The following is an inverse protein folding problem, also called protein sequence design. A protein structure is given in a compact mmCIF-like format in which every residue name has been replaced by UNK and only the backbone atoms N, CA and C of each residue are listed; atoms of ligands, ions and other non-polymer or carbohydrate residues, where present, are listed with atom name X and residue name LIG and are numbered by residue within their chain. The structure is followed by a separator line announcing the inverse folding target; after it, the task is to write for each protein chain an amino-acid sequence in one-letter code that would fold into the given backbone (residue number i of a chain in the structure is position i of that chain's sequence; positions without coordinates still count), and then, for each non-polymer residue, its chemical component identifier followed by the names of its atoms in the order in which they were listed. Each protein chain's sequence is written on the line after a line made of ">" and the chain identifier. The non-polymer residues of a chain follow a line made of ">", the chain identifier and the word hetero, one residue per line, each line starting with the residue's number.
data_IF_028645421282
#
_entry.id   IF_028645421282
#
_cell.length_a   1.000
_cell.length_b   1.000
_cell.length_c   1.000
_cell.angle_alpha   90.00
_cell.angle_beta   90.00
_cell.angle_gamma   90.00
#
_symmetry.space_group_name_H-M   'P 1'
#
loop_
_entity.id
_entity.type
_entity.pdbx_description
1 polymer ?
#
# COMPACT_ATOMS: atom_id res chain seq x y z
N UNK A 1 41.86 -43.65 21.81
CA UNK A 1 41.36 -42.82 20.24
C UNK A 1 40.09 -43.13 20.15
N UNK A 2 38.78 -43.51 21.23
CA UNK A 2 37.62 -43.49 21.00
C UNK A 2 36.67 -42.71 22.30
N UNK A 3 37.30 -41.44 22.87
CA UNK A 3 36.78 -41.31 23.76
C UNK A 3 36.50 -39.39 23.44
N UNK A 4 37.00 -39.07 21.93
CA UNK A 4 36.94 -37.42 21.13
C UNK A 4 35.83 -37.10 20.36
N UNK A 5 35.02 -38.12 19.86
CA UNK A 5 34.15 -38.10 19.35
C UNK A 5 32.44 -38.25 19.43
N UNK A 6 32.13 -37.94 20.59
CA UNK A 6 30.90 -37.97 21.22
C UNK A 6 30.39 -36.49 21.90
N UNK A 7 30.95 -35.41 21.83
CA UNK A 7 30.94 -34.24 22.27
C UNK A 7 31.01 -33.37 20.52
N UNK A 8 30.34 -33.51 19.95
CA UNK A 8 30.52 -32.51 18.89
C UNK A 8 29.16 -32.34 18.16
N UNK A 9 27.85 -33.12 18.76
CA UNK A 9 26.65 -33.56 18.28
C UNK A 9 25.82 -32.79 19.36
N UNK A 10 25.91 -31.93 20.19
CA UNK A 10 24.86 -30.91 20.84
C UNK A 10 24.96 -29.46 20.07
N UNK A 11 25.05 -29.60 18.24
CA UNK A 11 24.41 -28.25 17.90
C UNK A 11 22.98 -27.80 18.31
N UNK A 12 23.13 -27.06 18.32
CA UNK A 12 21.26 -25.96 18.73
C UNK A 12 20.73 -26.00 17.35
N UNK A 13 20.44 -27.52 17.60
CA UNK A 13 18.60 -27.03 16.45
C UNK A 13 17.39 -26.23 17.10
N UNK A 14 17.67 -24.80 17.13
CA UNK A 14 17.07 -24.08 17.02
C UNK A 14 15.91 -24.36 16.13
N UNK A 15 15.07 -25.20 15.76
CA UNK A 15 13.92 -25.31 14.74
C UNK A 15 13.32 -23.86 15.28
N UNK A 16 13.45 -23.26 13.79
CA UNK A 16 12.59 -22.34 13.58
C UNK A 16 11.11 -22.61 13.75
N UNK A 17 10.02 -22.58 14.03
CA UNK A 17 8.55 -23.31 13.84
C UNK A 17 7.85 -22.16 13.51
N UNK A 18 8.39 -22.56 12.14
CA UNK A 18 7.37 -22.14 10.97
C UNK A 18 6.15 -22.73 11.51
N UNK A 19 4.86 -21.70 11.82
CA UNK A 19 3.94 -21.67 12.73
C UNK A 19 3.17 -21.80 10.82
N UNK A 20 2.98 -22.85 10.09
CA UNK A 20 1.63 -22.64 9.18
C UNK A 20 0.14 -22.44 9.45
N UNK A 21 0.34 -21.63 9.92
CA UNK A 21 -1.06 -21.14 10.64
C UNK A 21 -1.94 -19.92 9.76
N UNK A 22 -3.06 -20.42 8.96
CA UNK A 22 -3.89 -19.57 8.46
C UNK A 22 -4.15 -17.75 8.45
N UNK A 23 -3.47 -17.49 7.86
CA UNK A 23 -4.43 -15.63 7.70
C UNK A 23 -3.74 -14.85 9.06
N UNK A 24 -2.69 -14.19 8.49
CA UNK A 24 -1.97 -13.19 9.73
C UNK A 24 -3.66 -12.68 10.28
N UNK A 25 -3.40 -12.80 11.65
CA UNK A 25 -4.32 -12.73 13.10
C UNK A 25 -4.43 -11.25 12.32
N UNK A 26 -6.20 -10.89 12.65
CA UNK A 26 -6.76 -9.93 12.50
C UNK A 26 -6.41 -8.49 12.89
N UNK A 27 -5.04 -8.51 13.13
CA UNK A 27 -4.66 -7.50 13.63
C UNK A 27 -4.70 -5.98 13.00
N UNK A 28 -4.89 -5.12 13.58
CA UNK A 28 -4.74 -4.02 13.11
C UNK A 28 -3.73 -3.49 12.44
N UNK A 29 -2.58 -4.25 12.16
CA UNK A 29 -1.18 -3.64 12.57
C UNK A 29 -0.43 -3.69 10.76
N UNK A 30 0.21 -2.60 10.39
CA UNK A 30 1.11 -3.09 8.95
C UNK A 30 1.96 -4.11 9.23
N UNK A 31 2.03 -5.01 8.03
CA UNK A 31 2.92 -5.87 7.61
C UNK A 31 3.41 -5.95 5.93
N UNK A 32 4.59 -6.58 6.43
CA UNK A 32 5.21 -6.02 4.86
C UNK A 32 5.21 -7.94 4.30
N UNK A 33 4.28 -7.42 3.05
CA UNK A 33 4.46 -8.48 2.47
C UNK A 33 5.45 -9.05 1.39
N UNK A 34 6.05 -10.16 1.13
CA UNK A 34 7.01 -10.33 -0.07
C UNK A 34 6.31 -11.68 -0.93
N UNK A 35 6.29 -11.28 -1.86
CA UNK A 35 5.94 -11.90 -3.60
C UNK A 35 7.06 -12.80 -3.67
N UNK A 36 7.15 -13.56 -3.77
CA UNK A 36 8.86 -14.56 -4.32
C UNK A 36 8.23 -15.59 -5.92
N UNK A 37 8.99 -14.52 -6.74
CA UNK A 37 9.22 -14.72 -8.32
C UNK A 37 9.96 -15.57 -8.71
N UNK A 38 10.79 -15.95 -7.93
CA UNK A 38 12.12 -16.88 -8.75
C UNK A 38 12.69 -18.00 -8.59
N UNK A 39 11.57 -18.75 -7.04
CA UNK A 39 11.53 -19.64 -6.91
C UNK A 39 10.71 -20.04 -7.28
N UNK A 40 10.36 -21.74 -7.95
CA UNK A 40 8.79 -22.18 -8.58
C UNK A 40 8.09 -22.68 -7.31
N UNK A 41 8.25 -22.02 -6.13
CA UNK A 41 7.13 -21.65 -5.12
C UNK A 41 6.13 -20.44 -4.86
N UNK A 42 4.81 -20.14 -5.47
CA UNK A 42 4.41 -19.28 -4.70
C UNK A 42 4.07 -18.74 -3.48
N UNK A 43 4.80 -18.48 -3.14
CA UNK A 43 4.73 -18.68 -1.37
C UNK A 43 4.96 -17.06 -1.43
N UNK A 44 3.76 -16.67 -0.34
CA UNK A 44 3.92 -15.28 0.38
C UNK A 44 4.33 -14.93 1.37
N UNK A 45 5.31 -14.43 2.13
CA UNK A 45 6.07 -13.91 3.04
C UNK A 45 5.32 -12.84 3.76
N UNK A 46 4.63 -12.80 5.03
CA UNK A 46 4.01 -11.65 5.78
C UNK A 46 4.87 -12.07 7.13
N UNK A 47 5.38 -10.28 6.65
CA UNK A 47 6.05 -10.11 8.29
C UNK A 47 5.95 -9.09 8.99
N UNK A 48 5.92 -9.35 10.31
CA UNK A 48 5.11 -8.36 11.07
C UNK A 48 6.19 -7.68 11.61
N UNK A 49 5.71 -6.26 11.70
CA UNK A 49 6.38 -5.08 11.35
C UNK A 49 7.24 -5.19 13.16
N UNK A 50 6.07 -5.46 14.48
CA UNK A 50 6.00 -5.76 15.29
C UNK A 50 7.47 -6.38 16.17
N UNK A 51 7.39 -7.61 15.70
CA UNK A 51 8.29 -8.59 16.21
C UNK A 51 8.50 -8.96 14.47
N UNK A 52 10.37 -8.27 14.28
CA UNK A 52 10.85 -9.01 12.59
C UNK A 52 11.01 -10.35 12.93
N UNK A 53 11.21 -11.31 13.69
CA UNK A 53 11.28 -12.08 13.99
C UNK A 53 10.27 -13.35 13.31
N UNK A 54 8.84 -13.35 13.49
CA UNK A 54 7.73 -13.58 13.63
C UNK A 54 7.48 -13.36 11.75
N UNK A 55 7.42 -14.21 10.94
CA UNK A 55 7.37 -14.29 10.16
C UNK A 55 5.82 -15.32 9.48
N UNK A 56 4.73 -15.10 8.90
CA UNK A 56 3.88 -16.40 8.12
C UNK A 56 4.06 -16.33 6.67
N UNK A 57 4.72 -17.75 6.13
CA UNK A 57 4.57 -18.37 4.67
C UNK A 57 2.89 -18.97 4.23
N UNK A 58 2.48 -18.54 3.55
CA UNK A 58 1.68 -18.97 2.72
C UNK A 58 1.87 -19.45 1.49
N UNK A 59 1.53 -20.39 1.06
CA UNK A 59 1.46 -20.90 -0.16
C UNK A 59 -0.37 -20.77 -1.09
N UNK A 60 -0.33 -20.04 -2.18
CA UNK A 60 -1.96 -19.77 -2.54
C UNK A 60 -1.93 -19.61 -3.86
N UNK A 61 -2.09 -21.55 -4.56
CA UNK A 61 -1.92 -21.90 -5.98
C UNK A 61 -2.60 -20.99 -6.82
N UNK A 62 -4.05 -20.15 -6.40
CA UNK A 62 -4.82 -19.35 -7.17
C UNK A 62 -3.83 -18.04 -7.76
N UNK A 63 -2.66 -17.75 -6.82
CA UNK A 63 -1.68 -16.37 -7.50
C UNK A 63 -1.02 -16.71 -7.90
N UNK A 64 -0.71 -18.33 -8.78
CA UNK A 64 0.55 -18.59 -9.44
C UNK A 64 0.43 -17.57 -11.10
N UNK A 65 2.06 -17.87 -11.53
CA UNK A 65 1.83 -16.49 -12.60
C UNK A 65 1.53 -15.55 -12.49
N UNK A 66 1.18 -14.91 -11.53
CA UNK A 66 0.65 -13.48 -11.07
C UNK A 66 1.42 -12.30 -10.77
N UNK A 67 1.28 -11.14 -11.51
CA UNK A 67 2.24 -9.92 -10.62
C UNK A 67 1.57 -9.23 -9.90
N UNK A 68 1.75 -8.63 -8.90
CA UNK A 68 1.05 -7.69 -8.20
C UNK A 68 1.55 -6.14 -8.54
N UNK A 69 0.52 -5.58 -8.28
CA UNK A 69 0.35 -4.16 -9.42
C UNK A 69 0.28 -3.04 -8.05
N UNK A 70 -0.35 -3.73 -6.72
CA UNK A 70 -0.83 -2.99 -5.86
C UNK A 70 -1.42 -3.12 -4.90
N UNK A 71 -1.01 -2.55 -3.63
CA UNK A 71 -2.19 -3.20 -2.31
C UNK A 71 -2.44 -1.88 -1.71
N UNK A 72 -3.78 -1.56 -1.94
CA UNK A 72 -4.65 -0.46 -1.24
C UNK A 72 -5.64 -1.15 -0.46
N UNK A 73 -6.17 -0.26 0.44
CA UNK A 73 -7.49 -0.92 1.55
C UNK A 73 -7.44 -1.93 1.78
N UNK A 74 -6.44 -2.84 1.80
CA UNK A 74 -6.35 -3.82 1.98
C UNK A 74 -6.45 -5.49 1.34
N UNK A 75 -6.65 -4.65 0.10
CA UNK A 75 -6.43 -5.46 -1.61
C UNK A 75 -5.43 -5.48 -2.07
N UNK A 76 -5.49 -6.70 -2.69
CA UNK A 76 -4.01 -6.88 -3.97
C UNK A 76 -4.64 -6.24 -5.37
N UNK A 77 -4.25 -5.61 -6.06
CA UNK A 77 -4.63 -5.57 -7.08
C UNK A 77 -3.15 -6.61 -8.14
N UNK A 78 -3.76 -7.82 -8.95
CA UNK A 78 -2.90 -8.55 -9.64
C UNK A 78 -3.73 -8.65 -10.87
N UNK A 79 -2.59 -8.94 -11.72
CA UNK A 79 -2.42 -9.49 -12.99
C UNK A 79 -2.00 -11.20 -12.99
N UNK A 80 -2.83 -12.22 -14.65
CA UNK A 80 -2.55 -12.82 -14.53
C UNK A 80 -1.91 -12.83 -15.75
N UNK A 81 -0.27 -13.35 -15.46
CA UNK A 81 0.69 -13.44 -16.80
C UNK A 81 0.39 -14.70 -17.85
N UNK A 82 -0.74 -15.66 -17.83
CA UNK A 82 -0.47 -16.91 -18.81
C UNK A 82 -1.17 -16.77 -19.54
N UNK A 83 -2.34 -15.46 -19.44
CA UNK A 83 -3.56 -15.60 -20.95
C UNK A 83 -2.64 -14.62 -21.92
N UNK A 84 -3.11 -14.66 -23.58
CA UNK A 84 -2.87 -13.88 -23.91
C UNK A 84 -3.74 -12.41 -23.96
N UNK A 85 -4.79 -12.51 -22.85
CA UNK A 85 -5.39 -11.70 -22.36
C UNK A 85 -4.81 -11.33 -21.12
N UNK A 86 -4.84 -9.53 -20.81
CA UNK A 86 -4.94 -9.13 -19.54
C UNK A 86 -5.94 -9.47 -18.59
N UNK A 87 -5.51 -10.30 -17.83
CA UNK A 87 -6.80 -10.21 -16.77
C UNK A 87 -6.25 -10.08 -15.74
N UNK A 88 -7.23 -8.85 -15.01
CA UNK A 88 -6.99 -8.33 -13.57
C UNK A 88 -7.80 -8.88 -12.53
N UNK A 89 -7.25 -8.87 -11.36
CA UNK A 89 -8.55 -9.36 -10.19
C UNK A 89 -7.91 -8.80 -8.83
N UNK A 90 -8.96 -8.16 -7.89
CA UNK A 90 -8.78 -8.28 -6.93
C UNK A 90 -8.61 -9.47 -5.66
N UNK A 91 -7.79 -9.36 -4.85
CA UNK A 91 -7.66 -9.89 -3.92
C UNK A 91 -7.48 -9.76 -2.40
N UNK A 92 -8.25 -9.96 -1.50
CA UNK A 92 -7.60 -10.09 -0.29
C UNK A 92 -7.27 -11.23 0.80
N UNK A 93 -5.96 -10.65 0.72
CA UNK A 93 -5.10 -11.69 1.89
C UNK A 93 -5.62 -12.09 2.89
N UNK A 94 -6.54 -11.42 3.71
CA UNK A 94 -6.95 -11.77 5.40
C UNK A 94 -8.40 -12.70 4.83
N UNK A 95 -9.71 -12.75 3.63
CA UNK A 95 -10.73 -13.14 3.97
C UNK A 95 -10.43 -14.32 2.73
N UNK A 96 -9.43 -14.52 2.33
CA UNK A 96 -9.17 -14.85 1.12
C UNK A 96 -10.32 -14.46 -0.56
N UNK A 97 -10.68 -13.29 -0.59
CA UNK A 97 -12.07 -12.92 -1.52
C UNK A 97 -11.38 -12.98 -2.63
N UNK A 98 -11.54 -13.25 -3.86
CA UNK A 98 -11.35 -12.67 -5.02
C UNK A 98 -12.54 -11.83 -5.41
N UNK A 99 -12.05 -11.33 -6.90
CA UNK A 99 -12.86 -10.34 -7.43
C UNK A 99 -12.68 -9.86 -8.75
N UNK A 100 -13.16 -11.29 -9.92
CA UNK A 100 -12.41 -10.89 -11.22
C UNK A 100 -13.34 -9.56 -11.84
N UNK A 101 -11.78 -8.76 -12.36
CA UNK A 101 -12.23 -7.33 -13.03
C UNK A 101 -12.46 -7.81 -14.74
N UNK A 102 -13.03 -7.44 -15.38
CA UNK A 102 -13.53 -7.51 -16.90
C UNK A 102 -11.87 -7.36 -17.62
N UNK A 103 -11.52 -7.84 -18.91
CA UNK A 103 -10.54 -7.84 -19.34
C UNK A 103 -9.98 -6.67 -20.30
N UNK A 104 -9.05 -5.93 -20.05
CA UNK A 104 -8.56 -5.21 -20.59
C UNK A 104 -8.39 -5.10 -22.56
N UNK A 105 -9.80 -4.63 -23.20
CA UNK A 105 -9.68 -4.75 -24.87
C UNK A 105 -8.11 -4.64 -25.77
N UNK A 106 -7.23 -3.98 -24.97
CA UNK A 106 -5.89 -3.94 -25.51
C UNK A 106 -4.86 -4.52 -24.28
N UNK A 107 -3.71 -4.76 -24.82
CA UNK A 107 -2.37 -4.90 -24.65
C UNK A 107 -1.94 -3.72 -23.46
N UNK A 108 -1.83 -3.60 -22.39
CA UNK A 108 -1.14 -1.79 -21.60
C UNK A 108 -0.27 -2.87 -20.71
N UNK A 109 0.87 -1.79 -21.19
CA UNK A 109 2.15 -2.03 -19.68
C UNK A 109 1.69 -0.97 -18.34
N UNK A 110 1.01 -1.89 -17.75
CA UNK A 110 0.47 -1.07 -16.78
C UNK A 110 1.61 -0.46 -15.33
N UNK A 111 1.78 0.68 -15.52
CA UNK A 111 3.16 1.37 -14.39
C UNK A 111 2.17 1.32 -13.42
N UNK A 112 1.21 2.57 -12.69
CA UNK A 112 0.93 2.49 -11.69
C UNK A 112 -1.24 2.10 -11.67
N UNK A 113 -1.08 2.29 -10.23
CA UNK A 113 -2.61 1.81 -9.89
C UNK A 113 -2.84 2.29 -8.73
N UNK A 114 -4.28 3.06 -8.52
CA UNK A 114 -5.00 3.41 -7.56
C UNK A 114 -6.52 2.80 -7.62
N UNK A 115 -7.11 2.40 -6.60
CA UNK A 115 -8.43 2.60 -5.59
C UNK A 115 -8.51 3.55 -5.05
N UNK A 116 -10.00 4.09 -5.42
CA UNK A 116 -10.60 4.88 -4.62
C UNK A 116 -11.46 4.82 -3.06
N UNK A 117 -11.16 3.48 -2.54
CA UNK A 117 -11.80 3.02 -1.62
C UNK A 117 -11.67 1.40 -1.82
N UNK A 118 -12.35 1.03 -0.54
CA UNK A 118 -12.15 -0.89 -0.63
C UNK A 118 -13.18 -1.17 -1.14
N UNK A 119 -12.61 -2.37 -1.74
CA UNK A 119 -14.15 -2.92 -3.10
C UNK A 119 -15.49 -3.33 -2.07
N UNK A 120 -15.26 -3.39 -0.71
CA UNK A 120 -16.28 -3.92 0.15
C UNK A 120 -16.77 -2.84 0.80
N UNK A 121 -16.88 -1.39 0.52
CA UNK A 121 -17.06 -0.51 1.07
C UNK A 121 -18.77 -0.79 0.64
N UNK A 122 -19.65 -0.21 2.24
CA UNK A 122 -20.76 -0.05 1.56
C UNK A 122 -21.37 1.75 1.31
N UNK A 123 -21.04 2.25 1.58
CA UNK A 123 -21.13 4.03 1.62
C UNK A 123 -20.11 4.12 0.43
N UNK A 124 -19.52 4.09 -0.30
CA UNK A 124 -19.09 4.20 -1.45
C UNK A 124 -19.09 3.11 -2.65
N UNK A 125 -18.84 3.43 -3.98
CA UNK A 125 -18.49 2.48 -4.81
C UNK A 125 -16.62 2.28 -5.38
N UNK A 126 -16.44 1.67 -5.07
CA UNK A 126 -14.97 1.22 -5.97
C UNK A 126 -14.41 1.62 -7.04
N UNK A 127 -13.74 2.92 -7.06
CA UNK A 127 -13.19 3.11 -8.15
C UNK A 127 -11.86 2.72 -8.38
N UNK A 128 -11.37 2.18 -9.93
CA UNK A 128 -10.24 1.19 -9.90
C UNK A 128 -9.32 2.18 -11.02
N UNK A 129 -8.42 2.83 -11.22
CA UNK A 129 -7.18 3.80 -11.91
C UNK A 129 -6.33 2.81 -12.19
N UNK A 130 -5.57 2.48 -13.62
CA UNK A 130 -4.59 2.19 -13.78
C UNK A 130 -4.24 3.13 -15.43
N UNK A 131 -2.49 3.22 -14.88
CA UNK A 131 -1.99 4.28 -15.23
C UNK A 131 -1.45 3.44 -16.61
N UNK A 132 -0.67 4.21 -17.62
CA UNK A 132 -0.36 3.50 -18.86
C UNK A 132 1.30 3.75 -18.20
N UNK A 133 2.48 3.05 -18.56
CA UNK A 133 3.99 3.31 -18.38
C UNK A 133 4.31 3.94 -19.60
N UNK A 134 3.83 4.16 -20.40
CA UNK A 134 4.47 3.94 -22.00
C UNK A 134 3.51 4.95 -22.88
N UNK A 135 2.36 5.31 -22.30
CA UNK A 135 1.02 6.12 -23.02
C UNK A 135 0.25 7.45 -22.08
N UNK A 136 -0.04 8.38 -23.04
CA UNK A 136 -0.94 8.88 -22.31
C UNK A 136 -2.18 8.42 -21.65
N UNK A 137 -2.83 7.50 -22.02
CA UNK A 137 -4.01 6.97 -21.20
C UNK A 137 -3.89 6.21 -19.54
N UNK A 138 -5.51 6.72 -19.32
CA UNK A 138 -5.84 6.23 -17.96
C UNK A 138 -6.88 4.63 -18.11
N UNK A 139 -6.77 3.96 -17.92
CA UNK A 139 -7.81 3.10 -17.35
C UNK A 139 -8.57 2.98 -16.56
N UNK A 140 -10.32 3.08 -16.32
CA UNK A 140 -10.90 3.60 -15.69
C UNK A 140 -11.80 2.55 -15.61
N UNK A 141 -11.83 2.14 -14.00
CA UNK A 141 -13.46 1.27 -14.06
C UNK A 141 -14.22 1.38 -12.93
N UNK A 142 -15.29 1.07 -12.60
CA UNK A 142 -15.82 1.53 -11.50
C UNK A 142 -16.58 0.05 -11.53
N UNK A 143 -16.29 -0.73 -9.99
CA UNK A 143 -16.40 -1.64 -9.64
C UNK A 143 -18.15 -2.07 -9.82
N UNK A 144 -18.44 -2.95 -10.44
CA UNK A 144 -19.89 -3.46 -11.24
C UNK A 144 -20.02 -3.00 -12.34
N UNK A 145 -19.52 -2.27 -12.99
CA UNK A 145 -19.39 -1.87 -14.44
C UNK A 145 -19.12 -3.07 -15.57
N UNK A 146 -19.45 -3.28 -16.77
CA UNK A 146 -19.24 -4.32 -18.16
C UNK A 146 -18.22 -4.38 -18.26
N UNK A 147 -17.30 -3.14 -18.50
CA UNK A 147 -16.30 -2.82 -19.23
C UNK A 147 -15.19 -1.44 -18.61
N UNK A 148 -13.94 -1.19 -18.90
CA UNK A 148 -12.89 -0.37 -18.79
C UNK A 148 -13.28 0.87 -19.63
N UNK A 149 -13.22 1.88 -19.13
CA UNK A 149 -13.58 3.03 -20.07
C UNK A 149 -11.61 3.96 -20.02
N UNK A 150 -11.54 3.81 -21.29
CA UNK A 150 -9.96 4.31 -21.77
C UNK A 150 -10.24 5.76 -21.97
N UNK A 151 -9.32 6.49 -21.24
CA UNK A 151 -9.01 8.39 -20.96
C UNK A 151 -7.88 8.27 -21.31
N UNK A 152 -7.57 9.52 -22.91
CA UNK A 152 -6.16 9.94 -23.39
C UNK A 152 -5.98 11.28 -22.61
N UNK A 153 -5.17 11.54 -21.99
CA UNK A 153 -4.88 12.97 -21.30
C UNK A 153 -3.65 13.41 -22.30
N UNK A 154 -3.36 13.68 -23.30
CA UNK A 154 -2.01 14.13 -24.06
C UNK A 154 -2.12 15.29 -24.09
N UNK A 155 -3.58 15.84 -24.76
CA UNK A 155 -3.82 17.31 -24.86
C UNK A 155 -3.82 18.00 -23.93
N UNK A 156 -4.07 17.66 -22.65
CA UNK A 156 -4.36 18.22 -21.67
C UNK A 156 -2.79 18.38 -21.20
N UNK A 157 -2.14 17.67 -21.33
CA UNK A 157 -0.32 17.87 -20.70
C UNK A 157 -0.08 18.72 -21.88
N UNK A 158 -0.42 18.74 -22.74
CA UNK A 158 0.26 19.85 -24.12
C UNK A 158 -0.33 21.28 -23.68
N UNK A 159 -1.68 21.52 -23.41
CA UNK A 159 -2.41 22.63 -22.90
C UNK A 159 -1.77 23.36 -21.83
N UNK A 160 -1.45 22.64 -20.53
CA UNK A 160 -0.82 22.64 -19.30
C UNK A 160 0.67 23.36 -19.81
N UNK A 161 1.74 22.35 -20.93
CA UNK A 161 3.10 23.16 -21.06
C UNK A 161 2.98 24.22 -21.71
N UNK A 162 1.92 24.58 -22.69
CA UNK A 162 1.66 25.82 -23.15
C UNK A 162 2.17 26.70 -22.43
N UNK A 163 0.91 26.66 -21.40
CA UNK A 163 0.31 27.97 -20.58
C UNK A 163 1.64 28.31 -19.35
N UNK A 164 2.76 26.86 -19.07
CA UNK A 164 4.18 27.47 -18.71
C UNK A 164 4.86 27.99 -19.77
N UNK A 165 4.91 28.53 -20.49
CA UNK A 165 5.68 29.09 -21.44
C UNK A 165 6.43 28.02 -22.26
N UNK A 166 6.65 27.05 -21.90
CA UNK A 166 7.55 25.80 -22.31
C UNK A 166 7.33 25.23 -23.75
N UNK A 167 8.34 24.77 -24.52
CA UNK A 167 8.16 24.36 -25.68
C UNK A 167 7.13 22.95 -25.89
N UNK A 168 6.32 22.64 -26.47
CA UNK A 168 5.39 21.45 -26.27
C UNK A 168 6.27 20.25 -26.89
N UNK A 169 6.72 20.82 -27.92
CA UNK A 169 8.06 19.47 -28.56
C UNK A 169 8.53 18.80 -27.86
N UNK A 170 8.92 18.91 -26.62
CA UNK A 170 9.53 18.07 -25.85
C UNK A 170 8.77 17.28 -25.02
N UNK A 171 7.58 17.56 -25.21
CA UNK A 171 6.12 16.41 -24.37
C UNK A 171 6.22 15.24 -25.29
N UNK A 172 6.64 15.25 -26.07
CA UNK A 172 6.02 14.14 -27.10
C UNK A 172 6.51 13.11 -26.78
N UNK A 173 7.51 12.52 -26.04
CA UNK A 173 8.06 11.19 -25.66
C UNK A 173 8.11 10.15 -24.93
N UNK A 174 7.61 11.36 -23.94
CA UNK A 174 8.16 10.25 -22.13
C UNK A 174 6.82 10.96 -21.12
N UNK A 175 5.89 11.75 -21.43
CA UNK A 175 5.44 12.35 -20.79
C UNK A 175 4.18 11.26 -20.06
N UNK A 176 4.25 10.97 -19.13
CA UNK A 176 3.13 10.00 -18.57
C UNK A 176 2.59 10.34 -17.18
N UNK A 177 1.72 10.44 -16.65
CA UNK A 177 1.56 10.38 -15.08
C UNK A 177 2.03 9.38 -14.08
N UNK A 178 2.52 9.47 -12.88
CA UNK A 178 2.78 8.43 -12.15
C UNK A 178 3.02 8.92 -10.55
N UNK A 179 3.06 8.10 -9.78
CA UNK A 179 2.95 7.98 -8.18
C UNK A 179 1.61 8.92 -8.30
N UNK A 180 -0.02 8.09 -8.54
CA UNK A 180 -1.44 8.49 -8.81
C UNK A 180 -1.46 8.46 -7.14
N UNK A 181 -2.23 9.17 -6.68
CA UNK A 181 -2.86 8.64 -5.01
C UNK A 181 -4.36 9.43 -5.35
N UNK A 182 -5.13 9.03 -4.62
CA UNK A 182 -6.71 9.21 -4.00
C UNK A 182 -6.84 9.87 -2.81
N UNK A 183 -7.34 11.36 -3.18
CA UNK A 183 -7.42 11.97 -1.93
C UNK A 183 -8.50 13.06 -2.14
N UNK A 184 -9.95 12.78 -1.32
CA UNK A 184 -10.86 14.43 -1.68
C UNK A 184 -11.43 13.54 -2.25
N UNK A 185 -11.70 13.16 -2.90
CA UNK A 185 -12.33 13.05 -4.09
C UNK A 185 -11.75 12.71 -5.68
N UNK A 186 -10.70 13.42 -5.28
CA UNK A 186 -9.73 13.36 -6.67
C UNK A 186 -8.46 12.46 -6.51
N UNK A 187 -8.09 11.92 -7.93
CA UNK A 187 -6.75 11.69 -7.90
C UNK A 187 -5.49 12.91 -8.10
N UNK A 188 -4.73 12.64 -7.51
CA UNK A 188 -3.29 13.66 -7.59
C UNK A 188 -2.08 12.70 -7.99
N UNK A 189 -1.40 13.01 -9.37
CA UNK A 189 -0.26 12.59 -10.08
C UNK A 189 0.34 13.42 -10.19
N UNK A 190 1.83 12.92 -10.10
CA UNK A 190 2.91 13.53 -10.96
C UNK A 190 3.24 13.50 -12.08
N UNK A 191 3.16 14.58 -12.95
CA UNK A 191 3.94 14.91 -14.07
C UNK A 191 5.50 13.88 -14.20
N UNK A 192 5.68 12.78 -14.95
CA UNK A 192 7.03 12.51 -15.15
C UNK A 192 7.69 13.34 -15.96
N UNK A 193 7.64 14.12 -16.86
CA UNK A 193 8.20 15.37 -17.25
C UNK A 193 7.75 16.88 -16.61
N UNK A 194 8.66 17.62 -16.38
CA UNK A 194 8.50 18.92 -16.02
C UNK A 194 8.08 19.06 -14.33
N UNK A 195 7.88 17.85 -13.68
CA UNK A 195 7.63 17.51 -12.20
C UNK A 195 6.28 18.63 -11.10
N UNK A 196 5.23 18.71 -12.24
CA UNK A 196 3.82 18.77 -11.33
C UNK A 196 3.16 18.11 -11.19
N UNK A 197 2.20 18.38 -10.25
CA UNK A 197 1.05 18.15 -9.92
C UNK A 197 -0.43 18.14 -10.76
N UNK A 198 -0.45 16.96 -11.34
CA UNK A 198 -1.83 16.89 -12.06
C UNK A 198 -3.07 16.31 -10.94
N UNK A 199 -4.20 17.14 -11.42
CA UNK A 199 -5.44 16.60 -10.62
C UNK A 199 -6.42 16.07 -11.75
N UNK A 200 -6.89 14.94 -11.17
CA UNK A 200 -7.74 14.32 -12.01
C UNK A 200 -9.06 13.93 -11.20
N UNK A 201 -10.30 14.92 -11.82
CA UNK A 201 -11.66 14.52 -11.66
C UNK A 201 -12.29 13.46 -12.13
N UNK A 202 -13.22 12.96 -11.07
CA UNK A 202 -14.11 12.31 -11.95
C UNK A 202 -15.82 13.19 -11.68
N UNK A 203 -15.89 12.65 -13.53
CA UNK A 203 -17.12 13.55 -13.81
C UNK A 203 -18.42 12.32 -14.36
N UNK A 204 -19.09 12.73 -13.92
CA UNK A 204 -20.07 11.55 -14.03
C UNK A 204 -19.68 9.79 -13.80
N UNK A 205 -20.35 9.35 -15.15
CA UNK A 205 -20.26 8.01 -14.71
C UNK A 205 -19.42 7.18 -15.21
N UNK A 206 -18.80 7.64 -16.14
CA UNK A 206 -17.58 7.08 -16.93
C UNK A 206 -16.75 8.21 -17.82
N UNK A 207 -16.31 9.45 -17.23
CA UNK A 207 -15.75 10.63 -17.56
C UNK A 207 -14.61 11.13 -16.51
N UNK A 208 -13.70 11.63 -17.03
CA UNK A 208 -12.49 11.43 -16.21
C UNK A 208 -12.22 13.15 -16.58
N UNK A 209 -12.23 13.85 -15.67
CA UNK A 209 -11.90 15.64 -16.67
C UNK A 209 -10.35 15.20 -15.46
N UNK A 210 -9.48 15.73 -16.32
CA UNK A 210 -7.94 16.16 -16.46
C UNK A 210 -7.63 17.65 -15.88
N UNK A 211 -7.15 18.61 -14.81
CA UNK A 211 -6.79 19.49 -14.70
C UNK A 211 -5.81 19.73 -14.12
N UNK A 212 -4.81 19.86 -15.04
CA UNK A 212 -2.88 20.18 -15.04
C UNK A 212 -2.81 21.55 -14.19
N UNK A 213 -3.19 21.36 -13.01
CA UNK A 213 -2.84 22.57 -11.54
C UNK A 213 -1.50 22.55 -11.84
N UNK A 214 -0.87 23.81 -12.13
CA UNK A 214 0.49 23.80 -12.44
C UNK A 214 1.39 24.16 -10.80
N UNK A 215 1.20 23.65 -10.40
CA UNK A 215 1.57 23.50 -8.74
C UNK A 215 3.22 22.86 -9.14
N UNK A 216 4.08 23.53 -9.60
CA UNK A 216 5.30 23.20 -9.41
C UNK A 216 5.61 21.88 -8.46
N UNK A 217 6.31 20.49 -8.18
CA UNK A 217 6.73 19.89 -6.80
C UNK A 217 7.85 20.24 -6.38
N UNK A 218 7.98 20.35 -5.23
CA UNK A 218 8.98 20.87 -4.77
C UNK A 218 10.17 20.65 -5.51
N UNK A 219 11.13 21.34 -4.99
CA UNK A 219 12.79 20.98 -5.82
C UNK A 219 13.76 21.32 -4.43
N UNK A 220 14.23 20.31 -4.30
CA UNK A 220 15.45 20.31 -3.42
C UNK A 220 16.30 21.01 -4.17
N UNK A 221 17.32 21.81 -3.57
CA UNK A 221 18.77 22.13 -4.43
C UNK A 221 19.66 20.40 -5.15
N UNK A 222 20.43 20.98 -6.21
CA UNK A 222 20.80 19.43 -6.62
C UNK A 222 21.82 18.82 -5.55
N UNK A 223 21.74 17.70 -4.97
CA UNK A 223 22.21 16.71 -5.03
C UNK A 223 22.99 15.65 -5.13
N UNK A 224 24.27 14.97 -4.80
CA UNK A 224 24.95 13.99 -5.30
C UNK A 224 23.95 12.84 -5.08
N UNK A 225 22.77 12.68 -4.48
CA UNK A 225 22.01 11.39 -4.13
C UNK A 225 20.78 11.49 -4.87
N UNK A 226 20.37 10.31 -5.70
CA UNK A 226 19.26 9.75 -6.04
C UNK A 226 18.22 10.34 -5.45
N UNK A 227 17.01 10.93 -6.36
CA UNK A 227 15.25 11.05 -5.28
C UNK A 227 14.57 9.85 -6.00
N UNK A 228 13.69 9.19 -5.04
CA UNK A 228 12.37 9.14 -5.15
C UNK A 228 11.25 9.78 -4.65
N UNK A 229 10.40 9.79 -5.28
CA UNK A 229 9.05 10.89 -4.54
C UNK A 229 8.28 9.78 -4.83
N UNK A 230 7.40 9.99 -3.14
CA UNK A 230 5.85 9.18 -2.95
C UNK A 230 4.77 10.60 -2.91
N UNK A 231 3.58 10.37 -3.48
CA UNK A 231 2.49 11.02 -3.22
C UNK A 231 2.11 10.11 -2.08
N UNK A 232 0.88 10.73 -0.91
CA UNK A 232 0.41 10.04 0.41
C UNK A 232 -0.77 10.47 0.74
N UNK A 233 -1.79 10.12 0.59
CA UNK A 233 -2.76 10.24 1.47
C UNK A 233 -2.57 10.14 2.79
N UNK A 234 -3.42 11.21 4.04
CA UNK A 234 -3.72 11.00 5.80
C UNK A 234 -4.78 11.64 5.85
N UNK A 235 -5.65 11.10 6.20
CA UNK A 235 -7.07 11.99 6.82
C UNK A 235 -7.73 13.20 5.86
N UNK A 236 -7.34 12.83 4.69
CA UNK A 236 -7.89 13.87 3.37
C UNK A 236 -6.96 15.18 3.45
N UNK A 237 -5.65 14.64 3.69
CA UNK A 237 -4.37 15.66 3.77
C UNK A 237 -3.62 15.10 2.61
N UNK A 238 -3.06 15.77 1.55
CA UNK A 238 -1.98 15.23 0.55
C UNK A 238 -0.45 15.96 1.09
N UNK A 239 0.15 14.63 1.20
CA UNK A 239 1.57 14.38 0.97
C UNK A 239 2.39 13.83 0.03
N UNK A 240 3.73 14.79 -0.04
CA UNK A 240 5.15 14.25 -0.48
C UNK A 240 5.93 13.97 0.18
N UNK A 241 6.77 12.91 -0.36
CA UNK A 241 7.85 11.92 0.30
C UNK A 241 8.79 12.31 -0.39
N UNK A 242 9.53 13.12 -0.42
CA UNK A 242 11.13 12.71 -0.88
C UNK A 242 11.94 11.80 -0.28
N UNK A 243 12.76 10.88 -0.74
CA UNK A 243 13.57 10.19 -0.40
C UNK A 243 15.03 10.37 -1.35
N UNK A 244 15.76 10.85 -0.01
CA UNK A 244 17.29 10.64 -0.90
C UNK A 244 18.10 9.65 -0.74
N UNK A 245 18.45 9.08 -1.67
CA UNK A 245 19.09 7.65 -1.67
C UNK A 245 20.33 7.51 -2.51
N UNK A 246 21.11 6.94 -2.16
CA UNK A 246 22.03 5.91 -3.23
C UNK A 246 21.48 4.42 -3.49
N UNK A 247 22.31 4.02 -5.07
CA UNK A 247 22.19 2.64 -4.81
C UNK A 247 22.12 1.61 -3.64
N UNK A 248 22.84 1.88 -2.70
CA UNK A 248 23.13 1.51 -1.84
C UNK A 248 21.92 1.56 -0.46
N UNK A 249 21.87 3.02 -0.15
CA UNK A 249 21.15 3.22 1.52
C UNK A 249 20.57 4.74 1.19
N UNK A 250 19.61 4.41 1.86
CA UNK A 250 18.53 5.87 1.95
C UNK A 250 19.48 6.73 2.57
N UNK A 251 19.78 7.87 2.44
CA UNK A 251 20.54 9.01 3.25
C UNK A 251 19.53 9.77 4.00
N UNK A 252 17.97 10.54 3.93
CA UNK A 252 17.23 11.47 4.30
C UNK A 252 15.95 11.38 3.76
N UNK A 253 15.05 11.85 4.20
CA UNK A 253 13.47 11.90 4.15
C UNK A 253 13.00 13.61 4.26
N UNK A 254 12.82 14.41 2.92
CA UNK A 254 11.90 15.57 3.48
C UNK A 254 10.32 15.32 3.02
N UNK A 255 9.63 15.71 3.93
CA UNK A 255 8.21 15.64 3.83
C UNK A 255 7.49 16.83 3.57
N UNK A 256 6.90 17.15 2.30
CA UNK A 256 5.54 18.30 2.25
C UNK A 256 4.35 17.77 1.93
N UNK A 257 3.61 18.98 3.13
CA UNK A 257 2.13 18.78 2.41
C UNK A 257 1.58 19.98 1.92
N UNK A 258 0.10 19.26 1.01
CA UNK A 258 -0.05 19.92 -0.10
C UNK A 258 -1.03 21.10 0.72
N UNK A 259 -0.85 22.44 0.41
CA UNK A 259 -1.90 23.24 1.19
C UNK A 259 -2.52 23.32 -0.24
N UNK A 260 -4.18 22.93 -0.22
CA UNK A 260 -5.46 22.95 -0.93
C UNK A 260 -5.70 24.22 -1.47
N UNK A 261 -5.95 25.40 -0.14
CA UNK A 261 -6.26 26.82 -0.20
C UNK A 261 -5.25 27.66 -0.95
N UNK A 262 -3.88 27.42 -0.92
CA UNK A 262 -2.93 28.01 -1.44
C UNK A 262 -2.55 27.60 -2.64
N UNK A 263 -3.09 26.68 -2.95
CA UNK A 263 -2.19 25.47 -3.88
C UNK A 263 -1.01 25.56 -4.09
N UNK A 264 -0.46 24.91 -2.75
CA UNK A 264 1.63 25.11 -2.39
C UNK A 264 1.62 23.92 -1.73
N UNK A 265 3.00 23.83 -1.78
CA UNK A 265 3.71 22.56 -0.75
C UNK A 265 4.29 23.16 0.39
N UNK A 266 4.18 22.65 1.49
CA UNK A 266 4.29 23.01 2.23
C UNK A 266 5.43 22.36 3.29
N UNK A 267 6.90 22.52 3.48
CA UNK A 267 7.55 21.47 4.35
C UNK A 267 7.27 21.33 5.55
N UNK A 268 7.22 19.91 6.06
CA UNK A 268 6.22 19.93 7.16
C UNK A 268 7.79 19.31 8.34
N UNK A 269 7.74 19.83 9.49
CA UNK A 269 8.52 19.35 10.84
C UNK A 269 8.21 17.83 11.43
N UNK A 270 6.74 17.91 11.50
CA UNK A 270 5.97 16.90 12.12
C UNK A 270 5.12 16.26 11.23
N UNK A 271 4.66 15.13 11.67
CA UNK A 271 3.28 14.63 11.13
C UNK A 271 2.69 14.20 12.43
N UNK A 272 2.75 14.50 13.47
CA UNK A 272 2.44 14.12 14.78
C UNK A 272 1.97 12.96 15.16
N UNK A 273 1.18 11.92 15.18
CA UNK A 273 0.67 11.15 15.58
C UNK A 273 0.73 9.71 14.80
N UNK A 274 0.85 10.54 13.34
CA UNK A 274 0.56 9.55 12.05
C UNK A 274 1.77 8.71 11.90
N UNK A 275 1.65 7.69 11.85
CA UNK A 275 3.60 6.76 10.74
C UNK A 275 2.93 6.68 9.32
N UNK A 276 3.79 7.03 8.23
CA UNK A 276 4.23 6.34 7.11
C UNK A 276 4.92 5.42 6.57
N UNK A 277 4.10 4.54 5.77
CA UNK A 277 5.03 3.28 5.15
C UNK A 277 4.99 3.59 4.05
N UNK A 278 6.13 3.25 3.74
CA UNK A 278 6.39 3.34 2.04
C UNK A 278 6.91 2.31 1.52
N UNK A 279 6.78 2.22 0.48
CA UNK A 279 7.75 1.11 -0.71
C UNK A 279 8.04 1.75 -1.86
N UNK A 280 9.35 0.72 -1.97
CA UNK A 280 10.19 1.36 -3.21
C UNK A 280 8.82 1.19 -4.23
N UNK A 281 7.95 0.19 -4.81
CA UNK A 281 7.31 -0.15 -5.55
C UNK A 281 5.80 0.47 -4.68
N UNK A 282 4.94 0.71 -5.63
CA UNK A 282 3.31 1.08 -5.68
C UNK A 282 2.53 1.38 -4.13
N UNK A 283 3.00 0.68 -2.98
CA UNK A 283 2.13 0.18 -2.34
C UNK A 283 2.37 1.24 -0.63
N UNK A 284 1.81 2.56 -0.75
CA UNK A 284 2.22 3.36 0.21
C UNK A 284 1.11 4.35 1.06
N UNK A 285 0.93 3.99 2.28
CA UNK A 285 -0.26 4.29 3.29
C UNK A 285 0.25 4.99 4.75
N UNK A 286 -0.51 5.35 5.27
CA UNK A 286 -0.35 6.12 6.89
C UNK A 286 -1.71 5.69 7.80
N UNK A 287 -0.89 5.42 8.55
CA UNK A 287 -2.04 5.01 9.67
C UNK A 287 -1.39 6.04 10.60
N UNK A 288 -2.60 5.67 12.26
CA UNK A 288 -2.18 6.68 13.33
C UNK A 288 -1.51 5.55 13.98
N UNK A 289 -0.62 5.96 14.74
CA UNK A 289 0.00 5.41 15.87
C UNK A 289 -0.41 4.61 16.91
N UNK A 290 -0.46 2.92 16.57
CA UNK A 290 -0.95 2.30 17.37
C UNK A 290 -1.13 1.93 18.81
N UNK A 291 0.15 1.70 19.23
CA UNK A 291 0.45 1.66 20.79
C UNK A 291 1.85 2.72 21.14
N UNK A 292 2.15 2.39 22.04
CA UNK A 292 3.80 2.97 22.25
C UNK A 292 4.71 1.91 21.53
N UNK A 293 4.78 1.15 20.96
CA UNK A 293 5.85 0.57 20.54
C UNK A 293 5.77 0.89 18.94
N UNK A 294 5.07 1.54 18.43
CA UNK A 294 5.04 2.90 16.88
C UNK A 294 4.41 4.21 17.31
N UNK A 295 5.67 4.81 17.80
CA UNK A 295 5.56 6.14 17.87
C UNK A 295 5.43 6.89 16.89
N UNK A 296 4.36 7.87 17.04
CA UNK A 296 4.28 8.73 16.15
C UNK A 296 5.14 9.66 15.09
N UNK A 297 5.16 10.11 14.22
CA UNK A 297 6.23 10.84 13.76
C UNK A 297 7.37 10.19 12.55
N UNK A 298 6.66 9.09 12.63
CA UNK A 298 8.10 7.85 11.56
C UNK A 298 7.56 7.75 10.48
N UNK A 299 8.60 7.84 9.70
CA UNK A 299 8.48 6.82 8.43
C UNK A 299 9.40 5.41 7.98
N UNK A 300 8.45 4.45 7.46
CA UNK A 300 8.80 3.46 7.68
C UNK A 300 8.50 2.81 6.25
N UNK A 301 10.84 2.82 5.69
CA UNK A 301 10.79 2.72 4.22
C UNK A 301 11.08 1.01 3.95
N UNK A 302 10.83 0.68 3.27
CA UNK A 302 11.14 -0.89 2.44
C UNK A 302 11.41 -0.86 1.55
N UNK A 303 13.42 -0.95 1.37
CA UNK A 303 13.68 -0.59 0.01
C UNK A 303 14.00 -2.12 -0.53
N UNK A 304 13.60 -1.77 -1.91
CA UNK A 304 13.82 -3.13 -2.85
C UNK A 304 14.89 -3.81 -3.14
N UNK A 305 15.17 -4.79 -2.94
CA UNK A 305 16.12 -6.16 -2.39
C UNK A 305 17.07 -6.05 -1.06
N UNK A 306 16.28 -5.59 -0.38
CA UNK A 306 17.03 -5.37 1.02
C UNK A 306 16.23 -6.67 2.02
N UNK A 307 17.00 -7.00 2.86
CA UNK A 307 16.31 -7.90 4.06
C UNK A 307 16.22 -6.47 5.60
N UNK A 308 15.94 -5.43 5.26
CA UNK A 308 15.60 -4.45 6.46
C UNK A 308 14.77 -3.44 5.80
N UNK A 309 14.21 -3.43 6.88
CA UNK A 309 13.38 -1.54 6.71
C UNK A 309 14.19 -0.30 7.37
N UNK A 310 13.94 0.45 6.68
CA UNK A 310 14.29 2.31 6.96
C UNK A 310 13.30 2.82 8.02
N UNK A 311 13.46 2.96 9.57
CA UNK A 311 12.70 4.02 10.05
C UNK A 311 13.32 5.12 10.51
N UNK A 312 12.83 6.08 9.54
CA UNK A 312 13.06 7.64 9.83
C UNK A 312 12.09 8.81 10.67
N UNK A 313 12.77 8.81 12.31
CA UNK A 313 11.66 9.83 12.55
C UNK A 313 12.09 11.29 12.14
N UNK A 314 10.95 11.98 11.92
CA UNK A 314 11.07 13.38 11.36
C UNK A 314 11.51 14.64 11.90
N UNK A 315 10.89 14.39 13.27
CA UNK A 315 11.46 15.44 14.24
C UNK A 315 13.15 15.77 14.36
N UNK A 316 13.94 14.56 15.15
CA UNK A 316 14.85 14.57 15.41
C UNK A 316 15.69 13.91 14.52
N UNK A 317 15.33 13.60 13.19
CA UNK A 317 15.72 13.18 11.96
C UNK A 317 17.01 11.63 12.21
N UNK A 318 16.91 11.37 12.76
CA UNK A 318 17.19 9.88 13.15
C UNK A 318 16.65 9.28 12.15
N UNK A 319 17.73 7.90 11.44
CA UNK A 319 17.51 6.97 10.71
C UNK A 319 17.87 5.91 10.98
N UNK A 320 17.51 4.58 11.21
CA UNK A 320 17.93 3.93 11.83
C UNK A 320 17.47 2.61 10.29
N UNK A 321 18.45 1.58 10.62
CA UNK A 321 17.63 0.14 9.81
C UNK A 321 17.73 -1.03 10.44
N UNK A 322 16.42 -1.66 10.47
CA UNK A 322 15.67 -2.63 11.21
C UNK A 322 15.94 -3.93 10.81
N UNK A 323 16.31 -5.22 10.82
CA UNK A 323 16.91 -6.07 10.19
C UNK A 323 15.46 -6.96 10.40
N UNK A 324 15.38 -7.85 9.19
CA UNK A 324 14.01 -9.17 8.97
C UNK A 324 14.91 -10.18 8.51
N UNK A 325 15.43 -10.85 9.70
CA UNK A 325 15.95 -11.80 9.43
C UNK A 325 15.44 -13.94 9.12
N UNK A 326 14.44 -13.23 8.86
CA UNK A 326 13.35 -14.37 8.01
C UNK A 326 13.28 -14.38 6.63
N UNK A 327 13.39 -12.97 5.83
CA UNK A 327 13.14 -12.50 4.78
C UNK A 327 14.60 -13.26 3.74
N UNK A 328 14.11 -14.28 3.17
CA UNK A 328 15.13 -14.64 1.78
C UNK A 328 15.68 -13.33 1.09
N UNK A 329 16.83 -13.74 1.10
CA UNK A 329 17.99 -12.37 0.06
C UNK A 329 17.82 -12.59 -1.35
N UNK A 330 16.34 -12.30 -1.77
CA UNK A 330 16.39 -12.59 -3.14
C UNK A 330 15.38 -10.99 -3.74
N UNK A 331 15.44 -11.18 -5.20
CA UNK A 331 14.90 -9.73 -5.94
C UNK A 331 13.65 -9.53 -5.74
N UNK A 332 13.07 -10.07 -4.79
CA UNK A 332 11.42 -9.47 -4.73
C UNK A 332 10.92 -8.17 -4.37
N UNK A 333 9.79 -7.94 -4.49
CA UNK A 333 9.05 -6.79 -4.31
C UNK A 333 8.84 -6.86 -2.65
N UNK A 334 9.02 -5.75 -2.04
CA UNK A 334 8.48 -5.79 -0.70
C UNK A 334 7.40 -4.55 -0.89
N UNK A 335 5.81 -4.85 -0.33
CA UNK A 335 5.07 -4.01 -0.04
C UNK A 335 4.22 -3.94 1.00
N UNK A 336 4.28 -2.84 1.63
CA UNK A 336 3.11 -2.54 2.81
C UNK A 336 1.61 -2.66 2.62
N UNK A 337 1.26 -3.66 3.42
CA UNK A 337 -0.10 -4.34 3.23
C UNK A 337 -0.56 -4.16 5.11
N UNK A 338 -1.62 -3.14 4.82
CA UNK A 338 -2.63 -3.05 6.37
C UNK A 338 -3.84 -3.53 6.06
N UNK A 339 -4.35 -4.80 7.10
CA UNK A 339 -5.34 -5.71 6.63
C UNK A 339 -6.62 -4.99 7.26
N UNK A 340 -7.65 -5.14 6.24
CA UNK A 340 -8.53 -4.53 6.70
C UNK A 340 -9.69 -5.27 7.51
N UNK A 341 -9.97 -4.65 8.40
CA UNK A 341 -11.07 -5.64 9.53
C UNK A 341 -12.35 -5.01 9.18
N UNK A 342 -13.17 -6.42 8.92
CA UNK A 342 -14.83 -5.79 9.02
C UNK A 342 -14.81 -5.41 10.06
N UNK A 343 -16.04 -4.81 10.47
CA UNK A 343 -16.85 -4.33 11.79
C UNK A 343 -17.80 -5.57 12.09
N UNK A 344 -17.83 -6.62 11.54
CA UNK A 344 -18.89 -7.44 11.25
C UNK A 344 -18.77 -8.87 12.61
N UNK A 345 -17.43 -8.78 12.91
CA UNK A 345 -16.48 -9.05 14.27
C UNK A 345 -16.89 -8.78 15.25
N UNK A 346 -16.98 -7.66 15.57
CA UNK A 346 -17.58 -7.05 16.59
C UNK A 346 -18.94 -7.25 17.32
N UNK A 347 -20.07 -7.19 16.16
CA UNK A 347 -21.00 -7.73 16.63
C UNK A 347 -21.51 -9.31 16.93
N UNK A 348 -20.56 -10.36 16.82
CA UNK A 348 -20.52 -11.63 17.19
C UNK A 348 -20.10 -11.93 18.28
N UNK A 349 -18.92 -11.36 18.35
CA UNK A 349 -17.97 -11.37 20.08
C UNK A 349 -19.02 -10.84 21.04
N UNK A 350 -19.71 -9.79 20.72
CA UNK A 350 -20.62 -9.02 21.72
C UNK A 350 -22.09 -9.30 21.66
N UNK A 351 -22.36 -10.37 20.82
CA UNK A 351 -24.21 -11.29 20.92
C UNK A 351 -23.25 -12.37 21.47
N UNK A 352 -21.97 -12.93 21.28
CA UNK A 352 -21.45 -14.54 22.03
C UNK A 352 -21.19 -14.07 23.75
N UNK A 353 -21.09 -12.44 24.01
CA UNK A 353 -20.60 -12.44 25.82
C UNK A 353 -22.20 -12.03 26.07
N UNK A 354 -23.32 -11.37 25.44
CA UNK A 354 -24.13 -11.01 25.70
C UNK A 354 -25.91 -12.67 25.79
N UNK A 355 -25.06 -13.66 25.28
CA UNK A 355 -25.41 -15.10 25.41
C UNK A 355 -25.25 -15.62 26.36
N UNK A 356 -23.41 -15.43 26.95
CA UNK A 356 -23.35 -15.78 28.35
C UNK A 356 -23.49 -15.57 29.60
N UNK A 357 -23.69 -14.13 29.33
CA UNK A 357 -24.35 -13.54 30.99
C UNK A 357 -25.65 -13.64 31.03
N UNK A 358 -26.54 -13.94 30.19
CA UNK A 358 -27.84 -14.86 30.41
C UNK A 358 -28.50 -15.75 31.17
N UNK A 359 -26.65 -16.66 31.07
CA UNK A 359 -27.47 -18.25 31.75
C UNK A 359 -26.64 -18.08 32.83
N UNK A 360 -26.09 -16.93 33.85
CA UNK A 360 -25.86 -17.35 35.18
C UNK A 360 -26.93 -17.02 36.29
N UNK A 361 -27.95 -15.86 35.73
CA UNK A 361 -28.95 -15.27 36.15
C UNK A 361 -30.32 -15.85 36.31
N UNK A 362 -30.37 -17.45 36.56
CA UNK A 362 -31.92 -17.78 36.67
C UNK A 362 -31.23 -18.95 37.51
N UNK A 363 -30.51 -18.73 38.66
CA UNK A 363 -31.06 -19.78 40.04
C UNK A 363 -30.44 -18.99 40.90
N UNK A 364 -31.27 -18.70 41.78
CA UNK A 364 -31.50 -17.98 43.22
C UNK A 364 -32.94 -17.53 43.51
N UNK A 365 -33.05 -18.31 43.82
CA UNK A 365 -34.53 -17.94 45.29
C UNK A 365 -35.68 -17.86 45.02
N UNK A 366 -36.73 -18.27 45.19
CA UNK A 366 -38.12 -18.95 45.77
C UNK A 366 -37.75 -18.19 47.05
N UNK A 367 -38.38 -17.24 47.88
CA UNK A 367 -38.42 -17.08 49.19
C UNK A 367 -40.03 -16.63 49.69
N UNK A 368 -41.24 -17.48 49.65
CA UNK A 368 -42.50 -17.14 49.87
C UNK A 368 -42.32 -15.99 51.31
N UNK A 369 -42.66 -14.99 51.84
CA UNK A 369 -43.81 -14.58 52.59
C UNK A 369 -44.88 -14.04 52.69
N UNK A 370 -45.93 -15.10 53.65
CA UNK A 370 -46.90 -14.83 53.78
C UNK A 370 -47.27 -13.40 54.46
N UNK A 371 -48.35 -13.04 54.27
CA UNK A 371 -49.48 -12.34 55.25
C UNK A 371 -49.54 -11.27 55.86
N UNK A 372 -49.84 -10.57 57.09
CA UNK A 372 -51.34 -10.86 56.84
C UNK A 372 -52.05 -9.22 56.43
#
# INVERSE_FOLDING_TARGET
>A
MQRLRAQMELGDTRESRTKQQCVPPSQQYPWLLYFNHELDENNQIFCSILDPTITYNRNIPELEDTNLLTIQHGWCLLENCISNAQKLFLWNPCSLQKIELPNLTCDVDIGDCVLSSSPIATDEVCDIFLFSSHTTSIFYYQLGDDQWTEVEYREDLEMAWSMMGKKVSLVRYNSYLTNPIYCNGCIYAESSFGRFLVVIEKRGHRGLKINPTIVLMPTLPPTRYDRLCRLLESNNELFLIEILHTYHKVISFVVYKFEFALSMWEKVKSIKDRVFFISHVDSSFACQAINSETEGGRIYYAFTNKNFVYIYNIEDKSLISQPFPNLPDLRSYSMWFLPEIRSTNILEEERGKSKNGQKESIHGSIHLLDMP
#
